data_IF_569933637355
#
_entry.id   IF_569933637355
#
_cell.length_a   1.000
_cell.length_b   1.000
_cell.length_c   1.000
_cell.angle_alpha   90.00
_cell.angle_beta   90.00
_cell.angle_gamma   90.00
#
_symmetry.space_group_name_H-M   'P 1'
#
loop_
_entity.id
_entity.type
_entity.pdbx_description
1 polymer ?
#
# COMPACT_ATOMS: atom_id res chain seq x y z
N UNK A 1 27.97 -68.47 -22.77
CA UNK A 1 28.15 -67.17 -21.97
C UNK A 1 27.62 -65.84 -22.23
N UNK A 2 26.22 -66.04 -23.38
CA UNK A 2 25.67 -64.95 -23.80
C UNK A 2 24.37 -64.19 -23.26
N UNK A 3 24.04 -64.93 -21.93
CA UNK A 3 22.54 -64.69 -21.39
C UNK A 3 22.92 -63.44 -20.14
N UNK A 4 23.98 -63.42 -19.53
CA UNK A 4 24.41 -62.70 -18.76
C UNK A 4 24.51 -61.04 -19.09
N UNK A 5 24.96 -60.52 -20.57
CA UNK A 5 25.17 -59.43 -20.54
C UNK A 5 23.74 -58.79 -21.09
N UNK A 6 22.55 -59.54 -21.14
CA UNK A 6 21.48 -58.67 -21.58
C UNK A 6 20.60 -58.36 -19.81
N UNK A 7 21.12 -58.60 -19.07
CA UNK A 7 20.50 -58.59 -17.66
C UNK A 7 21.15 -57.60 -17.13
N UNK A 8 22.27 -56.87 -17.65
CA UNK A 8 22.52 -55.34 -17.42
C UNK A 8 21.86 -54.39 -18.11
N UNK A 9 21.90 -54.84 -19.18
CA UNK A 9 21.39 -53.73 -20.08
C UNK A 9 20.03 -53.29 -19.38
N UNK A 10 19.20 -54.28 -19.24
CA UNK A 10 17.83 -54.30 -18.61
C UNK A 10 18.14 -53.54 -17.03
N UNK A 11 18.46 -53.59 -16.46
CA UNK A 11 18.57 -53.15 -15.23
C UNK A 11 19.10 -51.77 -15.32
N UNK A 12 20.16 -51.57 -15.73
CA UNK A 12 20.08 -50.19 -16.37
C UNK A 12 18.80 -48.91 -16.89
N UNK A 13 18.29 -49.70 -17.85
CA UNK A 13 16.99 -48.99 -18.14
C UNK A 13 15.79 -49.12 -16.75
N UNK A 14 15.54 -49.83 -16.08
CA UNK A 14 14.78 -49.50 -15.02
C UNK A 14 15.46 -48.80 -13.99
N UNK A 15 16.97 -48.41 -13.73
CA UNK A 15 17.29 -47.68 -13.00
C UNK A 15 17.19 -46.25 -12.98
N UNK A 16 17.20 -46.53 -14.61
CA UNK A 16 17.20 -45.06 -15.04
C UNK A 16 15.76 -44.28 -15.28
N UNK A 17 14.79 -45.03 -15.55
CA UNK A 17 13.55 -45.04 -15.34
C UNK A 17 12.98 -44.70 -13.81
N UNK A 18 13.38 -45.70 -12.85
CA UNK A 18 13.25 -45.08 -11.65
C UNK A 18 13.88 -44.04 -11.14
N UNK A 19 14.47 -43.39 -11.02
CA UNK A 19 15.73 -42.19 -11.20
C UNK A 19 14.99 -41.05 -11.65
N UNK A 20 14.63 -41.37 -13.11
CA UNK A 20 13.55 -40.11 -13.73
C UNK A 20 12.29 -40.32 -13.11
N UNK A 21 11.69 -40.70 -12.64
CA UNK A 21 10.76 -40.85 -11.63
C UNK A 21 10.37 -40.00 -10.23
N UNK A 22 11.74 -40.56 -9.54
CA UNK A 22 12.15 -39.82 -8.24
C UNK A 22 12.02 -38.20 -8.57
N UNK A 23 12.69 -37.58 -9.87
CA UNK A 23 13.18 -36.28 -10.14
C UNK A 23 12.71 -35.20 -10.73
N UNK A 24 11.09 -35.68 -11.24
CA UNK A 24 10.05 -34.67 -11.96
C UNK A 24 9.78 -33.59 -10.69
N UNK A 25 10.59 -32.41 -10.82
CA UNK A 25 9.75 -31.22 -10.67
C UNK A 25 8.32 -31.24 -10.74
N UNK A 26 7.70 -30.82 -9.22
CA UNK A 26 6.48 -30.92 -9.15
C UNK A 26 6.13 -29.05 -10.19
N UNK A 27 6.17 -28.86 -11.09
CA UNK A 27 5.43 -27.43 -11.34
C UNK A 27 3.93 -27.01 -10.06
N UNK A 28 4.43 -26.61 -8.82
CA UNK A 28 3.18 -25.93 -8.42
C UNK A 28 2.57 -24.54 -8.98
N UNK A 29 1.79 -24.37 -9.21
CA UNK A 29 1.19 -23.19 -9.25
C UNK A 29 1.65 -21.94 -8.30
N UNK A 30 2.61 -20.92 -8.74
CA UNK A 30 3.36 -20.21 -8.18
C UNK A 30 1.69 -18.99 -7.56
N UNK A 31 1.57 -18.87 -8.70
CA UNK A 31 0.64 -17.52 -8.25
C UNK A 31 -1.23 -18.11 -8.20
N UNK A 32 -1.39 -17.50 -6.59
CA UNK A 32 -2.91 -18.06 -6.33
C UNK A 32 -3.90 -17.39 -6.54
N UNK A 33 -5.22 -17.11 -6.76
CA UNK A 33 -6.33 -16.37 -6.22
C UNK A 33 -6.33 -16.44 -5.28
N UNK A 34 -5.85 -15.74 -3.81
CA UNK A 34 -6.13 -16.17 -2.06
C UNK A 34 -7.40 -15.62 -1.87
N UNK A 35 -7.83 -14.56 -1.96
CA UNK A 35 -9.48 -13.99 -1.59
C UNK A 35 -10.02 -13.30 -2.90
N UNK A 36 -11.42 -13.37 -2.65
CA UNK A 36 -12.24 -13.04 -3.43
C UNK A 36 -13.97 -12.41 -3.03
N UNK A 37 -13.77 -11.06 -2.43
CA UNK A 37 -15.17 -10.79 -2.06
C UNK A 37 -15.86 -10.10 -3.44
N UNK A 38 -16.56 -10.54 -3.35
CA UNK A 38 -18.05 -10.28 -4.33
C UNK A 38 -19.16 -9.28 -3.63
N UNK A 39 -19.89 -8.33 -3.97
CA UNK A 39 -20.93 -7.46 -3.71
C UNK A 39 -20.06 -6.88 -2.07
N UNK A 40 -19.18 -6.19 -2.02
CA UNK A 40 -18.32 -5.45 -0.69
C UNK A 40 -19.29 -4.38 -0.85
N UNK A 41 -19.70 -4.64 0.48
CA UNK A 41 -20.67 -3.75 0.96
C UNK A 41 -19.93 -2.54 2.39
N UNK A 42 -18.55 -2.98 2.67
CA UNK A 42 -18.11 -2.36 3.57
C UNK A 42 -17.28 -2.72 4.35
N UNK A 43 -16.25 -3.49 3.82
CA UNK A 43 -14.74 -4.13 4.28
C UNK A 43 -13.57 -3.45 3.47
N UNK A 44 -13.69 -3.14 2.34
CA UNK A 44 -12.46 -2.96 1.67
C UNK A 44 -13.32 -1.28 1.03
N UNK A 45 -12.46 -0.14 0.98
CA UNK A 45 -12.77 0.88 -0.14
C UNK A 45 -11.86 1.34 -1.06
N UNK A 46 -12.07 1.28 -2.69
CA UNK A 46 -11.53 1.88 -3.82
C UNK A 46 -11.13 3.24 -3.47
N UNK A 47 -10.00 4.07 -4.31
CA UNK A 47 -9.29 5.35 -4.51
C UNK A 47 -11.20 6.32 -4.72
N UNK A 48 -12.07 5.87 -4.42
CA UNK A 48 -13.22 6.78 -5.12
C UNK A 48 -14.34 6.60 -3.77
N UNK A 49 -13.81 6.30 -2.70
CA UNK A 49 -14.22 5.41 -1.60
C UNK A 49 -15.78 4.95 -2.10
N UNK A 50 -15.68 4.08 -3.13
CA UNK A 50 -16.46 3.16 -3.54
C UNK A 50 -16.23 1.75 -2.66
N UNK A 51 -17.50 1.13 -2.53
CA UNK A 51 -17.03 -0.47 -1.78
C UNK A 51 -17.13 -1.27 -3.33
N UNK A 52 -16.30 -1.17 -4.25
CA UNK A 52 -15.93 -2.33 -4.95
C UNK A 52 -15.69 -3.40 -5.11
N UNK A 53 -15.98 -4.59 -5.70
CA UNK A 53 -15.68 -6.04 -5.37
C UNK A 53 -14.02 -5.79 -5.77
N UNK A 54 -13.52 -6.90 -5.08
CA UNK A 54 -12.36 -7.06 -4.95
C UNK A 54 -11.63 -8.53 -5.02
N UNK A 55 -10.43 -8.82 -5.31
CA UNK A 55 -9.15 -9.81 -5.46
C UNK A 55 -8.12 -9.77 -4.57
N UNK A 56 -7.72 -10.41 -4.28
CA UNK A 56 -6.22 -10.90 -3.98
C UNK A 56 -5.76 -11.91 -4.84
N UNK A 57 -4.35 -11.56 -5.23
CA UNK A 57 -3.51 -12.37 -5.88
C UNK A 57 -2.12 -12.52 -4.53
N UNK A 58 -1.98 -13.74 -4.52
CA UNK A 58 -0.59 -14.03 -3.18
C UNK A 58 0.56 -14.91 -4.39
N UNK A 59 1.25 -14.29 -4.07
CA UNK A 59 2.68 -15.13 -4.73
C UNK A 59 3.17 -16.20 -3.56
N UNK A 60 3.33 -17.61 -3.99
CA UNK A 60 3.28 -18.24 -3.04
C UNK A 60 4.99 -19.08 -3.53
N UNK A 61 5.78 -18.39 -4.14
CA UNK A 61 6.76 -19.03 -4.55
C UNK A 61 7.61 -18.45 -4.14
N UNK A 62 9.14 -18.93 -4.01
CA UNK A 62 10.13 -18.56 -3.53
C UNK A 62 11.03 -17.30 -4.03
N UNK A 63 10.56 -16.86 -5.54
CA UNK A 63 11.05 -15.39 -5.96
C UNK A 63 9.84 -14.80 -6.49
N UNK A 64 10.07 -13.94 -7.28
CA UNK A 64 9.24 -12.52 -7.76
C UNK A 64 8.84 -13.17 -8.83
N UNK A 65 7.44 -12.61 -9.37
CA UNK A 65 6.65 -12.79 -10.59
C UNK A 65 6.27 -11.41 -11.29
N UNK A 66 7.06 -11.34 -12.85
CA UNK A 66 6.57 -10.33 -13.52
C UNK A 66 4.91 -10.57 -13.60
N UNK A 67 3.97 -9.68 -13.56
CA UNK A 67 2.76 -9.87 -13.91
C UNK A 67 2.28 -9.44 -15.43
N UNK A 68 3.23 -8.79 -15.84
CA UNK A 68 3.41 -8.23 -17.40
C UNK A 68 2.21 -9.59 -18.30
N UNK A 69 1.24 -8.82 -19.03
CA UNK A 69 0.75 -9.66 -19.99
C UNK A 69 0.12 -11.14 -19.04
N UNK A 70 -0.43 -11.12 -17.46
CA UNK A 70 -1.26 -11.63 -16.91
C UNK A 70 -2.88 -11.35 -17.53
N UNK A 71 -4.22 -11.71 -17.40
CA UNK A 71 -4.99 -11.45 -17.71
C UNK A 71 -5.89 -11.96 -16.05
N UNK A 72 -6.95 -11.07 -16.15
CA UNK A 72 -8.16 -11.08 -15.38
C UNK A 72 -9.59 -11.20 -15.84
N UNK A 73 -10.38 -12.18 -15.89
CA UNK A 73 -11.62 -12.19 -16.46
C UNK A 73 -12.34 -13.02 -15.70
N UNK A 74 -14.21 -12.65 -16.02
CA UNK A 74 -15.39 -13.48 -15.36
C UNK A 74 -15.99 -13.86 -16.78
N UNK A 75 -15.14 -13.65 -17.70
CA UNK A 75 -15.83 -14.61 -19.20
C UNK A 75 -15.17 -15.62 -19.48
N UNK A 76 -15.04 -16.26 -19.92
CA UNK A 76 -14.66 -17.75 -20.28
C UNK A 76 -13.61 -17.85 -21.63
N UNK A 77 -14.66 -17.17 -22.17
CA UNK A 77 -14.28 -16.45 -23.84
C UNK A 77 -13.97 -15.67 -24.20
N UNK A 78 -13.23 -14.94 -22.97
CA UNK A 78 -12.37 -13.57 -22.92
C UNK A 78 -11.34 -13.70 -21.32
N UNK A 79 -10.46 -14.65 -21.61
CA UNK A 79 -9.82 -15.09 -20.01
C UNK A 79 -8.74 -13.67 -20.42
N UNK A 80 -8.51 -13.02 -21.18
CA UNK A 80 -7.54 -11.27 -21.26
C UNK A 80 -8.59 -10.20 -21.23
N UNK A 81 -9.72 -10.54 -20.61
CA UNK A 81 -10.45 -8.85 -20.26
C UNK A 81 -10.01 -7.91 -20.02
N UNK A 82 -9.57 -7.98 -18.95
CA UNK A 82 -8.50 -7.23 -18.03
C UNK A 82 -6.58 -7.33 -17.84
N UNK A 83 -6.00 -6.89 -18.82
CA UNK A 83 -4.62 -7.53 -18.70
C UNK A 83 -3.28 -6.53 -17.48
N UNK A 84 -2.76 -7.19 -16.90
CA UNK A 84 -1.76 -6.18 -15.84
C UNK A 84 -0.79 -5.70 -16.73
N UNK A 85 -0.32 -4.46 -16.49
CA UNK A 85 0.92 -3.79 -16.71
C UNK A 85 2.02 -4.45 -16.57
N UNK A 86 3.12 -3.74 -16.65
CA UNK A 86 4.78 -4.50 -16.03
C UNK A 86 4.66 -4.12 -14.64
N UNK A 87 4.51 -5.04 -14.08
CA UNK A 87 4.52 -5.14 -12.35
C UNK A 87 4.86 -6.21 -11.94
N UNK A 88 5.91 -5.95 -10.89
CA UNK A 88 6.84 -7.23 -9.58
C UNK A 88 5.94 -7.41 -8.79
N UNK A 89 5.11 -8.57 -8.44
CA UNK A 89 4.40 -9.73 -7.39
C UNK A 89 5.87 -10.13 -6.67
N UNK A 90 6.81 -9.50 -5.23
CA UNK A 90 7.79 -10.17 -4.99
C UNK A 90 7.32 -11.90 -4.29
N UNK A 91 8.15 -12.45 -3.96
CA UNK A 91 8.07 -13.61 -3.20
C UNK A 91 7.24 -13.18 -1.98
N UNK A 92 6.13 -14.53 -1.58
CA UNK A 92 5.57 -14.62 -0.83
C UNK A 92 4.73 -12.67 -0.47
N UNK A 93 4.08 -12.02 -1.29
CA UNK A 93 3.73 -11.16 -1.57
C UNK A 93 1.96 -11.35 -2.16
N UNK A 94 1.50 -10.09 -1.80
CA UNK A 94 -0.09 -10.09 -1.96
C UNK A 94 -0.14 -9.00 -2.96
N UNK A 95 -0.98 -8.98 -3.43
CA UNK A 95 -1.66 -7.94 -4.39
C UNK A 95 -3.36 -7.87 -4.85
N UNK A 96 -3.76 -6.81 -3.77
CA UNK A 96 -4.95 -6.60 -3.97
C UNK A 96 -5.35 -5.29 -5.47
N UNK A 97 -6.09 -6.33 -5.87
CA UNK A 97 -7.26 -5.87 -6.95
C UNK A 97 -8.41 -5.57 -6.84
N UNK A 98 -9.44 -4.44 -7.38
CA UNK A 98 -10.47 -3.79 -7.24
C UNK A 98 -10.76 -4.14 -8.31
N UNK A 99 -12.28 -4.58 -8.77
CA UNK A 99 -12.57 -4.90 -9.94
C UNK A 99 -14.17 -3.95 -10.02
N UNK A 100 -13.39 -2.94 -10.16
CA UNK A 100 -14.36 -1.19 -10.13
C UNK A 100 -14.56 -0.89 -11.25
N UNK A 101 -14.10 -1.28 -12.56
CA UNK A 101 -14.49 -1.47 -14.22
C UNK A 101 -14.17 -0.21 -14.72
N UNK A 102 -12.43 0.64 -13.48
CA UNK A 102 -12.32 1.84 -13.83
C UNK A 102 -10.70 1.57 -14.91
N UNK A 103 -10.50 0.42 -15.01
CA UNK A 103 -8.98 0.42 -16.11
C UNK A 103 -7.81 0.80 -15.23
N UNK A 104 -7.71 0.85 -14.12
CA UNK A 104 -6.55 1.51 -13.03
C UNK A 104 -5.55 0.59 -13.36
N UNK A 105 -4.58 0.67 -14.09
CA UNK A 105 -3.57 -0.31 -14.28
C UNK A 105 -2.40 -0.07 -13.28
N UNK A 106 -1.96 1.18 -13.71
CA UNK A 106 -0.63 1.57 -12.39
C UNK A 106 -1.24 2.05 -10.86
N UNK A 107 -0.42 1.18 -9.50
CA UNK A 107 -0.55 1.48 -8.71
C UNK A 107 -0.02 3.16 -9.06
N UNK A 108 -0.80 3.79 -9.15
CA UNK A 108 0.02 5.33 -9.52
C UNK A 108 -0.31 5.71 -7.89
N UNK A 109 0.98 6.25 -7.29
CA UNK A 109 1.35 7.37 -6.77
C UNK A 109 0.06 8.23 -6.43
N UNK A 110 -0.42 7.54 -5.26
CA UNK A 110 -1.74 8.30 -4.83
C UNK A 110 -1.31 9.02 -3.53
N UNK A 111 -1.07 10.24 -3.45
CA UNK A 111 -0.79 10.94 -2.31
C UNK A 111 -2.17 10.78 -1.67
N UNK A 112 -2.20 10.24 -0.30
CA UNK A 112 -3.48 10.22 0.57
C UNK A 112 -2.86 11.73 1.50
N UNK A 113 -3.33 12.93 0.65
CA UNK A 113 -3.03 13.84 2.22
C UNK A 113 -3.86 13.61 2.77
N UNK A 114 -3.55 13.58 4.32
CA UNK A 114 -4.46 13.34 5.35
C UNK A 114 -5.10 14.68 5.53
N UNK A 115 -4.59 16.26 4.59
CA UNK A 115 -5.19 17.57 5.35
C UNK A 115 -5.56 17.69 3.42
N UNK A 116 -6.61 18.15 3.09
CA UNK A 116 -6.61 18.99 1.69
C UNK A 116 -6.05 20.17 1.72
N UNK A 117 -5.98 21.07 0.15
CA UNK A 117 -5.88 22.24 0.72
C UNK A 117 -6.96 23.22 1.02
N UNK A 118 -7.22 24.04 1.57
CA UNK A 118 -8.44 24.65 2.10
C UNK A 118 -8.95 23.92 3.40
N UNK A 119 -8.33 22.93 3.79
CA UNK A 119 -8.97 22.37 5.38
C UNK A 119 -8.90 22.92 6.42
N UNK A 120 -9.78 23.10 7.19
CA UNK A 120 -9.82 23.81 8.78
C UNK A 120 -9.11 22.78 9.93
N UNK A 121 -8.14 23.16 10.23
CA UNK A 121 -7.34 22.79 11.43
C UNK A 121 -6.67 23.34 12.46
N UNK A 122 -6.81 22.71 13.67
CA UNK A 122 -6.00 23.14 14.83
C UNK A 122 -4.14 23.13 14.72
N UNK A 123 -3.89 24.07 14.84
CA UNK A 123 -2.45 24.15 14.57
C UNK A 123 -1.78 24.89 16.28
N UNK A 124 -0.67 24.42 16.79
CA UNK A 124 0.47 25.03 17.61
C UNK A 124 2.08 25.19 17.17
N UNK A 125 2.26 26.36 17.43
CA UNK A 125 3.63 26.92 17.09
C UNK A 125 4.28 26.93 18.61
N UNK A 126 5.21 25.75 18.72
CA UNK A 126 5.73 25.51 19.85
C UNK A 126 7.00 26.46 20.13
N UNK A 127 6.73 26.75 21.08
CA UNK A 127 8.09 27.84 21.84
C UNK A 127 8.94 27.64 22.52
N UNK A 128 8.70 25.67 23.48
CA UNK A 128 9.39 24.78 24.18
C UNK A 128 8.98 23.94 23.87
N UNK A 129 9.08 22.77 24.55
CA UNK A 129 8.74 21.37 24.56
C UNK A 129 7.27 21.05 24.84
N UNK A 130 6.72 19.89 23.87
CA UNK A 130 5.47 19.97 23.60
C UNK A 130 5.04 19.16 25.48
N UNK A 131 3.90 19.31 25.76
CA UNK A 131 3.56 18.17 27.19
C UNK A 131 3.66 17.09 26.42
N UNK A 132 4.12 15.59 27.14
CA UNK A 132 3.91 14.37 27.12
C UNK A 132 2.47 14.06 26.19
N UNK A 133 1.16 14.46 26.96
CA UNK A 133 0.13 14.37 26.69
C UNK A 133 -1.08 14.97 25.61
N UNK A 134 0.00 15.54 24.88
CA UNK A 134 -0.47 15.93 23.66
C UNK A 134 -1.18 15.08 22.65
N UNK A 135 -0.14 13.88 22.55
CA UNK A 135 -0.03 12.94 21.16
C UNK A 135 -1.52 11.88 21.75
N UNK A 136 -1.91 12.05 23.07
CA UNK A 136 -3.14 11.27 23.73
C UNK A 136 -4.46 12.00 22.92
N UNK A 137 -5.61 10.79 23.05
CA UNK A 137 -6.76 10.95 22.73
C UNK A 137 -6.88 11.85 23.97
N UNK A 138 -8.21 13.01 23.32
CA UNK A 138 -9.17 13.84 24.48
C UNK A 138 -8.16 14.81 24.99
N UNK A 139 -6.89 15.13 24.01
CA UNK A 139 -6.37 16.42 24.74
C UNK A 139 -6.95 17.84 24.41
N UNK A 140 -7.17 18.83 25.01
CA UNK A 140 -7.32 19.79 25.35
C UNK A 140 -6.93 20.72 24.43
N UNK A 141 -7.51 21.40 23.15
CA UNK A 141 -7.28 22.28 22.16
C UNK A 141 -7.52 23.92 22.47
N UNK A 142 -8.13 23.66 23.55
CA UNK A 142 -8.59 25.45 24.02
C UNK A 142 -7.26 26.53 23.28
N UNK A 143 -6.12 26.30 23.69
CA UNK A 143 -4.78 26.87 23.43
C UNK A 143 -4.18 26.67 22.20
N UNK A 144 -4.65 26.04 21.08
CA UNK A 144 -4.36 26.01 19.73
C UNK A 144 -5.16 26.71 19.17
N UNK A 145 -4.06 27.32 18.27
CA UNK A 145 -4.87 28.37 17.33
C UNK A 145 -5.52 27.51 15.85
N UNK A 146 -6.75 27.69 14.97
CA UNK A 146 -6.93 27.47 14.20
C UNK A 146 -6.85 28.32 12.64
N UNK A 147 -6.66 27.34 11.53
CA UNK A 147 -6.42 28.27 9.78
C UNK A 147 -6.78 27.30 9.06
N UNK A 148 -6.56 27.51 8.40
CA UNK A 148 -6.81 26.53 6.78
C UNK A 148 -5.47 25.97 5.95
N UNK A 149 -5.51 25.09 5.68
CA UNK A 149 -4.62 24.10 5.11
C UNK A 149 -3.78 25.02 4.02
N UNK A 150 -2.01 24.37 4.32
CA UNK A 150 -0.69 25.44 3.37
C UNK A 150 -0.42 26.45 4.70
N UNK A 151 0.64 26.26 5.43
CA UNK A 151 1.15 26.61 6.77
C UNK A 151 2.74 26.67 6.18
N UNK A 152 2.80 28.03 6.83
CA UNK A 152 4.01 29.04 6.48
C UNK A 152 4.54 30.21 6.75
N UNK A 153 5.52 31.15 5.79
CA UNK A 153 6.10 32.24 5.93
C UNK A 153 7.07 32.71 5.35
N UNK A 154 6.67 33.43 4.80
CA UNK A 154 7.70 34.69 4.05
C UNK A 154 7.70 34.31 2.20
N UNK A 155 7.30 33.90 1.81
CA UNK A 155 7.08 33.09 0.81
C UNK A 155 5.70 33.39 -0.61
N UNK A 156 4.44 34.18 0.62
CA UNK A 156 3.55 34.15 0.31
C UNK A 156 2.45 33.33 -0.71
N UNK A 157 2.62 32.20 -0.42
CA UNK A 157 1.50 30.99 -0.94
C UNK A 157 0.65 30.39 -0.05
N UNK A 158 1.16 30.42 1.48
CA UNK A 158 0.65 29.89 2.36
C UNK A 158 -1.19 30.60 2.39
N UNK A 159 -1.54 30.03 3.10
CA UNK A 159 -3.21 30.11 3.42
C UNK A 159 -3.14 30.47 4.79
N UNK A 160 -2.89 29.89 5.34
CA UNK A 160 -2.30 30.71 7.18
C UNK A 160 -0.87 30.84 7.51
N UNK A 161 -0.72 31.91 7.77
CA UNK A 161 0.52 32.55 7.72
C UNK A 161 0.98 32.55 8.99
N UNK A 162 2.26 31.95 10.00
CA UNK A 162 2.84 31.58 10.90
C UNK A 162 4.05 32.12 10.82
N UNK A 163 4.77 33.18 12.45
CA UNK A 163 5.78 33.51 12.20
C UNK A 163 6.78 32.82 12.62
N UNK A 164 7.96 33.44 11.86
CA UNK A 164 8.75 32.52 11.59
C UNK A 164 9.63 31.86 13.02
N UNK A 165 9.79 30.61 12.78
CA UNK A 165 10.32 29.68 13.79
C UNK A 165 10.79 28.69 13.50
N UNK A 166 11.55 28.00 14.48
CA UNK A 166 12.42 26.41 14.09
C UNK A 166 12.13 25.77 15.20
N UNK A 167 12.12 23.97 14.97
CA UNK A 167 11.76 23.48 14.08
C UNK A 167 10.74 22.73 13.42
N UNK A 168 9.58 22.84 14.23
CA UNK A 168 8.49 21.92 14.33
C UNK A 168 7.13 22.62 14.75
N UNK A 169 5.96 22.50 13.38
CA UNK A 169 4.68 22.47 14.02
C UNK A 169 3.90 21.55 14.19
N UNK A 170 3.04 21.39 15.21
CA UNK A 170 2.43 20.25 15.66
C UNK A 170 0.69 20.75 15.40
N UNK A 171 0.53 19.79 14.43
CA UNK A 171 -1.48 19.99 14.18
C UNK A 171 -2.02 18.79 14.92
N UNK A 172 -2.99 18.92 14.72
CA UNK A 172 -3.94 17.68 15.16
C UNK A 172 -5.58 17.88 14.80
N UNK A 173 -5.74 16.79 14.03
CA UNK A 173 -6.89 16.22 13.39
C UNK A 173 -8.24 16.72 14.31
N UNK A 174 -8.88 17.26 14.04
CA UNK A 174 -10.38 17.10 14.64
C UNK A 174 -11.67 16.42 13.92
N UNK A 175 -11.97 15.14 14.29
CA UNK A 175 -12.71 14.15 13.05
C UNK A 175 -14.03 15.44 12.71
N UNK A 176 -13.82 15.21 11.42
CA UNK A 176 -14.81 15.92 10.30
C UNK A 176 -16.11 14.43 10.45
N UNK A 177 -16.70 14.81 10.54
CA UNK A 177 -18.33 13.95 10.48
C UNK A 177 -18.07 12.97 9.09
N UNK A 178 -17.72 12.91 8.11
CA UNK A 178 -17.73 12.53 6.90
C UNK A 178 -16.20 11.38 6.59
N UNK A 179 -15.32 12.27 7.31
CA UNK A 179 -13.59 11.05 7.25
C UNK A 179 -13.01 10.71 8.22
N UNK A 180 -13.56 9.64 8.88
CA UNK A 180 -12.96 8.70 10.07
C UNK A 180 -11.52 8.76 10.44
N UNK A 181 -10.91 10.07 10.08
CA UNK A 181 -9.66 10.04 10.34
C UNK A 181 -9.27 10.18 11.90
N UNK A 182 -8.73 9.50 12.65
CA UNK A 182 -9.24 9.17 13.87
C UNK A 182 -8.36 10.38 14.96
N UNK A 183 -8.31 10.69 15.84
CA UNK A 183 -7.62 11.48 16.85
C UNK A 183 -6.36 11.48 16.46
N UNK A 184 -5.39 12.00 15.61
CA UNK A 184 -3.72 11.58 15.10
C UNK A 184 -2.56 13.17 15.49
N UNK A 185 -2.12 13.00 16.52
CA UNK A 185 -0.91 13.86 16.83
C UNK A 185 0.24 14.37 14.90
N UNK A 186 0.16 15.22 14.53
CA UNK A 186 1.24 15.33 13.23
C UNK A 186 2.49 16.09 14.08
N UNK A 187 3.55 16.05 13.77
CA UNK A 187 4.58 16.75 13.69
C UNK A 187 4.97 17.17 12.29
N UNK A 188 5.27 18.36 11.96
CA UNK A 188 5.77 19.07 10.68
C UNK A 188 7.26 19.83 11.00
N UNK A 189 8.59 19.16 10.26
CA UNK A 189 9.79 19.85 10.93
C UNK A 189 9.86 21.45 9.80
N UNK A 190 10.05 22.22 10.54
CA UNK A 190 10.09 23.73 9.74
C UNK A 190 11.35 24.18 9.34
N UNK A 191 12.61 23.73 9.61
CA UNK A 191 13.65 23.49 9.15
C UNK A 191 13.88 23.63 7.86
N UNK A 192 13.13 23.71 6.45
CA UNK A 192 13.07 23.81 5.28
C UNK A 192 11.74 24.35 4.86
N UNK A 193 11.10 25.37 5.50
CA UNK A 193 9.51 26.18 4.52
C UNK A 193 10.49 27.53 4.18
N UNK A 194 11.07 26.70 2.50
CA UNK A 194 11.66 27.45 1.56
C UNK A 194 11.80 26.69 0.54
N UNK A 195 10.91 26.05 0.42
CA UNK A 195 11.01 25.53 -0.78
C UNK A 195 9.94 23.66 -0.76
N UNK A 196 8.92 23.66 -0.85
CA UNK A 196 8.51 22.55 -0.45
C UNK A 196 8.02 21.58 -0.16
N UNK A 197 7.24 21.50 0.88
CA UNK A 197 6.58 20.95 1.47
C UNK A 197 5.20 20.46 2.39
N UNK A 198 4.25 20.58 1.57
CA UNK A 198 2.64 20.23 1.18
C UNK A 198 3.11 19.06 0.94
N UNK A 199 3.09 18.03 1.37
CA UNK A 199 2.59 16.58 1.15
C UNK A 199 2.70 15.79 2.11
N UNK A 200 4.14 15.23 2.69
CA UNK A 200 4.52 14.49 3.71
C UNK A 200 4.47 14.14 4.76
N UNK A 201 2.96 14.32 5.27
CA UNK A 201 2.86 13.58 6.76
C UNK A 201 2.79 12.28 6.65
N UNK A 202 4.35 11.94 7.17
CA UNK A 202 4.79 10.37 6.96
C UNK A 202 4.49 9.43 8.19
N UNK A 203 3.62 8.64 7.95
CA UNK A 203 2.76 7.83 9.08
C UNK A 203 4.43 7.11 9.89
N UNK A 204 4.23 7.65 11.03
CA UNK A 204 5.34 6.81 11.94
C UNK A 204 4.44 5.57 12.15
N UNK A 205 5.03 4.63 11.41
CA UNK A 205 5.13 3.44 11.98
C UNK A 205 6.63 3.22 12.89
N UNK A 206 5.77 2.96 14.64
CA UNK A 206 6.55 2.36 15.47
C UNK A 206 6.91 0.95 15.09
N UNK A 207 8.32 0.43 15.19
CA UNK A 207 8.29 -0.65 14.82
C UNK A 207 8.23 -1.00 16.51
N UNK A 208 8.16 -2.43 16.46
CA UNK A 208 8.41 -3.13 17.86
C UNK A 208 9.15 -2.89 18.52
#
# INVERSE_FOLDING_TARGET
MEAKVEQWGLLKWVLAHVFCQLFTPGFSQQLFINEVQSSNVSTLFDFRDETSDWLEIYNAGDQGVNLQGYGLSDVDSLPMKWVFPQMLLPSKSHLLVFASGLDIKEPGLQWETIIDVGDSWHYHVPVSAMPEAWQKPGFDLLDWKSGMSGFGYGDNDDSTQIPATIPCLSARISPFPTRQISDRPICISTTMMASWLISTARKWHGQV
#
